data_IF_270899049745
#
_entry.id   IF_270899049745
#
_cell.length_a   1.000
_cell.length_b   1.000
_cell.length_c   1.000
_cell.angle_alpha   90.00
_cell.angle_beta   90.00
_cell.angle_gamma   90.00
#
_symmetry.space_group_name_H-M   'P 1'
#
loop_
_entity.id
_entity.type
_entity.pdbx_description
1 polymer ?
#
# COMPACT_ATOMS: atom_id res chain seq x y z
N UNK A 1 27.45 1.66 -3.03
CA UNK A 1 26.35 1.44 -4.19
C UNK A 1 25.20 2.14 -4.14
N UNK A 2 25.45 3.29 -5.18
CA UNK A 2 24.34 4.65 -5.55
C UNK A 2 23.56 3.82 -5.76
N UNK A 3 22.15 3.82 -5.25
CA UNK A 3 20.80 3.68 -5.47
C UNK A 3 19.89 5.08 -6.29
N UNK A 4 20.21 4.84 -7.61
CA UNK A 4 19.85 5.64 -8.66
C UNK A 4 18.45 5.10 -8.56
N UNK A 5 17.26 6.27 -8.83
CA UNK A 5 15.79 6.14 -9.13
C UNK A 5 15.49 5.48 -10.54
N UNK A 6 15.67 4.53 -10.38
CA UNK A 6 15.09 3.52 -12.18
C UNK A 6 14.43 3.99 -13.16
N UNK A 7 13.22 4.82 -12.60
CA UNK A 7 12.59 4.94 -13.60
C UNK A 7 12.90 6.36 -14.28
N UNK A 8 13.91 6.93 -13.76
CA UNK A 8 14.67 7.91 -15.03
C UNK A 8 15.68 7.39 -15.67
N UNK A 9 16.43 6.28 -15.40
CA UNK A 9 16.92 5.33 -16.25
C UNK A 9 16.03 4.72 -17.90
N UNK A 10 14.91 4.43 -17.37
CA UNK A 10 13.98 3.86 -18.61
C UNK A 10 13.67 5.03 -19.48
N UNK A 11 13.30 5.85 -18.78
CA UNK A 11 12.74 7.14 -19.34
C UNK A 11 13.85 8.08 -20.66
N UNK A 12 15.72 7.99 -19.81
CA UNK A 12 16.31 8.28 -21.06
C UNK A 12 16.70 6.91 -22.34
N UNK A 13 16.21 6.05 -21.71
CA UNK A 13 16.55 4.92 -22.56
C UNK A 13 15.32 4.56 -23.90
N UNK A 14 13.78 4.74 -23.29
CA UNK A 14 12.86 4.77 -24.25
C UNK A 14 12.66 6.23 -24.81
N UNK A 15 13.65 6.92 -25.14
CA UNK A 15 13.28 8.79 -25.99
C UNK A 15 15.06 7.86 -27.48
N UNK A 16 15.21 6.96 -27.21
CA UNK A 16 15.96 6.34 -28.44
C UNK A 16 15.70 5.72 -29.61
N UNK A 17 14.36 6.55 -29.90
CA UNK A 17 14.26 5.72 -31.36
C UNK A 17 15.35 6.28 -32.64
N UNK A 18 16.05 5.87 -33.44
CA UNK A 18 17.00 6.13 -34.02
C UNK A 18 18.52 6.61 -33.55
N UNK A 19 19.43 6.04 -33.48
CA UNK A 19 20.66 6.58 -33.32
C UNK A 19 21.54 7.63 -33.79
N UNK A 20 20.76 8.65 -33.43
CA UNK A 20 21.63 10.23 -33.81
C UNK A 20 22.24 9.92 -32.78
N UNK A 21 23.82 10.65 -32.63
CA UNK A 21 24.49 10.72 -31.90
C UNK A 21 24.11 11.66 -31.32
N UNK A 22 23.78 11.49 -29.38
CA UNK A 22 23.21 11.89 -28.78
C UNK A 22 24.46 13.76 -28.49
N UNK A 23 23.78 14.82 -28.55
CA UNK A 23 24.37 16.00 -28.67
C UNK A 23 24.71 16.44 -27.02
N UNK A 24 26.08 16.17 -27.34
CA UNK A 24 27.04 16.37 -25.55
C UNK A 24 26.09 17.36 -24.76
N UNK A 25 25.25 18.43 -25.37
CA UNK A 25 24.61 19.14 -24.29
C UNK A 25 23.55 18.06 -23.74
N UNK A 26 22.69 17.66 -24.38
CA UNK A 26 21.89 16.75 -24.19
C UNK A 26 21.96 15.67 -22.71
N UNK A 27 23.19 15.22 -22.78
CA UNK A 27 23.81 14.07 -21.83
C UNK A 27 24.28 15.08 -20.88
N UNK A 28 24.69 16.47 -20.63
CA UNK A 28 25.42 17.13 -19.35
C UNK A 28 24.03 17.46 -18.65
N UNK A 29 22.84 18.06 -19.66
CA UNK A 29 21.89 18.05 -18.87
C UNK A 29 20.97 16.95 -18.04
N UNK A 30 21.27 16.03 -19.03
CA UNK A 30 20.64 14.23 -18.47
C UNK A 30 21.45 13.73 -16.80
N UNK A 31 22.75 14.28 -17.20
CA UNK A 31 23.63 14.27 -16.00
C UNK A 31 23.35 15.05 -14.87
N UNK A 32 22.95 16.71 -15.06
CA UNK A 32 22.65 17.35 -13.84
C UNK A 32 21.61 17.17 -13.37
N UNK A 33 20.50 16.87 -14.85
CA UNK A 33 19.05 16.10 -13.70
C UNK A 33 19.12 15.09 -12.78
N UNK A 34 20.21 14.13 -13.49
CA UNK A 34 20.04 12.75 -12.60
C UNK A 34 20.72 13.25 -10.77
N UNK A 35 21.72 14.21 -11.32
CA UNK A 35 22.96 14.81 -10.10
C UNK A 35 21.94 15.01 -9.10
N UNK A 36 21.22 16.04 -9.24
CA UNK A 36 20.21 17.05 -8.94
C UNK A 36 19.07 15.96 -8.07
N UNK A 37 18.59 14.84 -8.80
CA UNK A 37 17.88 14.33 -8.15
C UNK A 37 18.06 13.49 -7.01
N UNK A 38 19.44 12.83 -7.36
CA UNK A 38 19.76 11.49 -6.34
C UNK A 38 20.48 12.59 -5.39
N UNK A 39 20.84 13.42 -5.31
CA UNK A 39 21.37 14.50 -4.04
C UNK A 39 20.13 14.81 -3.42
N UNK A 40 19.17 15.36 -4.16
CA UNK A 40 17.72 15.46 -3.28
C UNK A 40 16.99 14.45 -2.75
N UNK A 41 16.79 13.06 -3.42
CA UNK A 41 16.12 12.37 -2.68
C UNK A 41 16.94 11.63 -1.76
N UNK A 42 18.09 11.43 -1.20
CA UNK A 42 19.39 10.72 -0.25
C UNK A 42 18.67 10.43 1.20
N UNK A 43 17.37 10.44 1.40
CA UNK A 43 17.12 9.93 2.49
C UNK A 43 17.00 8.64 2.28
N UNK A 44 17.36 7.20 2.74
CA UNK A 44 17.00 6.17 2.83
C UNK A 44 15.05 5.43 3.07
N UNK A 45 14.47 6.49 3.47
CA UNK A 45 13.16 6.41 3.33
C UNK A 45 12.43 6.74 2.31
N UNK A 46 12.74 7.83 1.15
CA UNK A 46 12.20 8.32 0.22
C UNK A 46 11.91 7.19 -1.11
N UNK A 47 12.67 6.34 -1.10
CA UNK A 47 12.72 4.72 -2.53
C UNK A 47 11.58 4.16 -1.72
N UNK A 48 11.32 3.69 -0.26
CA UNK A 48 10.20 3.34 0.65
C UNK A 48 8.97 3.91 0.04
N UNK A 49 8.66 4.94 0.11
CA UNK A 49 7.74 6.07 0.11
C UNK A 49 7.36 6.41 -0.83
N UNK A 50 8.30 6.05 -1.82
CA UNK A 50 7.79 6.60 -3.47
C UNK A 50 7.29 5.09 -3.81
N UNK A 51 7.83 3.90 -3.43
CA UNK A 51 7.25 2.61 -4.08
C UNK A 51 5.79 2.29 -3.35
N UNK A 52 5.39 2.44 -2.25
CA UNK A 52 4.52 2.66 -1.93
C UNK A 52 3.61 3.29 -2.22
N UNK A 53 3.80 4.58 -1.89
CA UNK A 53 2.77 5.65 -3.02
C UNK A 53 2.26 5.30 -4.55
N UNK A 54 3.47 4.76 -4.84
CA UNK A 54 3.29 3.89 -6.63
C UNK A 54 2.07 2.95 -6.50
N UNK A 55 2.43 2.15 -5.71
CA UNK A 55 2.08 0.63 -5.63
C UNK A 55 0.49 1.09 -5.02
N UNK A 56 -0.04 2.17 -3.93
CA UNK A 56 -0.81 1.87 -3.63
C UNK A 56 -1.56 3.18 -4.58
N UNK A 57 -1.39 3.92 -5.28
CA UNK A 57 -1.59 4.93 -6.66
C UNK A 57 -2.93 4.23 -7.15
N UNK A 58 -3.86 3.99 -7.59
CA UNK A 58 -4.67 3.03 -8.43
C UNK A 58 -4.70 3.73 -10.02
N UNK A 59 -3.55 4.83 -10.50
CA UNK A 59 -3.46 4.84 -11.83
C UNK A 59 -1.91 4.68 -12.10
N UNK A 60 -0.92 4.04 -10.93
CA UNK A 60 0.35 3.62 -11.33
C UNK A 60 0.04 2.13 -10.91
N UNK A 61 -0.57 2.11 -9.63
CA UNK A 61 0.02 0.78 -9.28
C UNK A 61 1.44 -0.45 -9.38
N UNK A 62 1.46 -1.54 -9.92
CA UNK A 62 2.97 -1.85 -9.82
C UNK A 62 3.57 -1.53 -11.56
N UNK A 63 3.16 -0.29 -12.10
CA UNK A 63 3.50 -0.64 -13.82
C UNK A 63 4.60 -0.41 -13.82
N UNK A 64 5.34 0.40 -12.97
CA UNK A 64 6.43 1.11 -12.80
C UNK A 64 7.78 0.00 -11.98
N UNK A 65 7.09 -0.85 -10.97
CA UNK A 65 8.36 -1.18 -10.31
C UNK A 65 8.87 -2.61 -11.11
N UNK A 66 9.82 -3.03 -11.11
CA UNK A 66 10.40 -4.57 -11.19
C UNK A 66 10.22 -5.22 -10.15
N UNK A 67 10.09 -6.66 -11.00
CA UNK A 67 9.57 -7.25 -9.60
C UNK A 67 10.35 -7.62 -8.36
N UNK A 68 11.34 -7.44 -7.98
CA UNK A 68 12.30 -6.96 -6.83
C UNK A 68 11.56 -6.25 -6.02
N UNK A 69 10.82 -5.08 -6.39
CA UNK A 69 10.11 -4.09 -5.71
C UNK A 69 8.61 -4.01 -5.66
N UNK A 70 8.38 -4.99 -6.57
CA UNK A 70 6.80 -5.14 -6.67
C UNK A 70 6.66 -6.23 -5.47
N UNK A 71 7.47 -7.37 -5.55
CA UNK A 71 7.86 -8.19 -4.35
C UNK A 71 8.10 -7.73 -2.81
N UNK A 72 8.64 -6.69 -2.59
CA UNK A 72 8.99 -5.87 -1.35
C UNK A 72 8.02 -5.20 -0.93
N UNK A 73 6.73 -4.19 -2.18
CA UNK A 73 5.79 -3.45 -1.39
C UNK A 73 4.61 -4.67 -0.89
N UNK A 74 4.17 -5.69 -2.27
CA UNK A 74 3.33 -6.41 -1.35
C UNK A 74 3.77 -7.00 -0.47
N UNK A 75 5.28 -7.42 0.28
CA UNK A 75 5.42 -7.82 1.87
C UNK A 75 5.19 -7.10 2.29
N UNK A 76 5.72 -5.80 2.50
CA UNK A 76 5.42 -5.10 3.27
C UNK A 76 4.32 -4.04 3.40
N UNK A 77 3.02 -4.09 2.28
CA UNK A 77 1.81 -3.92 2.33
C UNK A 77 1.28 -4.75 3.41
N UNK A 78 1.83 -5.90 2.97
CA UNK A 78 0.79 -7.03 4.12
C UNK A 78 1.21 -6.74 5.34
N UNK A 79 2.44 -6.77 5.76
CA UNK A 79 2.73 -6.52 6.99
C UNK A 79 2.32 -5.00 7.70
N UNK A 80 2.25 -4.23 7.15
CA UNK A 80 1.40 -2.95 7.78
C UNK A 80 -0.39 -3.43 7.58
N UNK A 81 -0.69 -3.94 6.63
CA UNK A 81 -2.49 -3.87 6.85
C UNK A 81 -2.16 -5.22 7.83
N UNK A 82 -1.72 -6.22 8.27
CA UNK A 82 -1.60 -7.31 9.64
C UNK A 82 -1.58 -6.35 10.93
N UNK A 83 -0.56 -4.77 10.73
CA UNK A 83 -0.66 -4.02 12.12
C UNK A 83 -1.93 -3.32 12.27
N UNK A 84 -1.92 -2.73 11.17
CA UNK A 84 -3.68 -2.04 11.00
C UNK A 84 -4.54 -2.63 11.81
N UNK A 85 -4.68 -4.23 11.20
CA UNK A 85 -5.88 -5.15 12.18
C UNK A 85 -6.07 -5.76 13.16
N UNK A 86 -4.20 -5.60 13.94
CA UNK A 86 -3.98 -5.93 15.43
C UNK A 86 -4.44 -4.13 16.42
N UNK A 87 -4.24 -3.46 15.95
CA UNK A 87 -4.33 -1.91 16.27
C UNK A 87 -5.78 -1.87 16.63
N UNK A 88 -6.82 -2.58 15.86
CA UNK A 88 -8.46 -2.46 15.24
C UNK A 88 -8.99 -2.94 16.53
N UNK A 89 -8.05 -4.54 16.86
CA UNK A 89 -8.58 -5.43 17.39
C UNK A 89 -8.42 -4.87 19.08
N UNK A 90 -7.18 -4.24 19.67
CA UNK A 90 -7.20 -3.86 20.65
C UNK A 90 -7.87 -2.70 20.92
N UNK A 91 -8.33 -1.65 19.92
CA UNK A 91 -8.69 -0.69 20.35
C UNK A 91 -10.33 -1.10 20.81
N UNK A 92 -11.28 -2.02 19.98
CA UNK A 92 -12.02 -2.81 20.59
C UNK A 92 -11.97 -3.62 21.94
N UNK A 93 -11.14 -4.37 22.28
CA UNK A 93 -11.31 -5.05 23.56
C UNK A 93 -10.88 -3.64 24.69
N UNK A 94 -10.44 -2.57 24.80
CA UNK A 94 -10.20 -1.64 25.23
C UNK A 94 -11.54 -0.99 25.77
N UNK A 95 -12.46 -0.84 24.90
CA UNK A 95 -13.91 -0.27 24.47
C UNK A 95 -14.62 -1.33 25.31
N UNK A 96 -14.79 -2.37 25.14
CA UNK A 96 -14.98 -3.32 26.05
C UNK A 96 -15.21 -3.22 27.52
N UNK A 97 -14.04 -3.26 28.16
CA UNK A 97 -13.28 -2.93 29.12
C UNK A 97 -14.18 -1.76 30.06
N UNK A 98 -13.87 -0.55 29.03
CA UNK A 98 -15.05 1.05 29.73
C UNK A 98 -16.52 0.40 29.94
N UNK A 99 -16.56 -0.46 28.76
CA UNK A 99 -18.22 -0.55 28.74
C UNK A 99 -18.74 -1.82 30.01
N UNK A 100 -17.75 -2.10 30.65
CA UNK A 100 -17.68 -3.35 31.69
C UNK A 100 -17.72 -2.94 33.34
N UNK A 101 -17.18 -1.44 33.47
CA UNK A 101 -16.64 -0.72 34.54
C UNK A 101 -18.01 0.35 34.50
N UNK A 102 -18.98 0.34 34.06
CA UNK A 102 -20.63 1.13 34.51
C UNK A 102 -20.84 0.25 35.29
N UNK A 103 -20.97 0.24 36.64
CA UNK A 103 -22.20 -0.61 37.61
C UNK A 103 -23.40 0.31 37.66
N UNK A 104 -24.60 -0.36 37.41
CA UNK A 104 -25.75 -0.78 38.18
C UNK A 104 -26.54 -1.71 37.12
N UNK A 105 -27.74 -2.72 37.96
CA UNK A 105 -27.89 -4.27 37.89
C UNK A 105 -29.42 -4.37 36.98
N UNK A 106 -29.33 -5.14 35.99
CA UNK A 106 -30.48 -6.15 36.06
C UNK A 106 -31.16 -5.54 34.93
N UNK A 107 -30.90 -6.37 33.77
CA UNK A 107 -31.99 -7.16 32.25
C UNK A 107 -31.14 -8.11 31.66
N UNK A 108 -31.71 -9.06 31.36
CA UNK A 108 -31.35 -10.62 30.91
C UNK A 108 -30.45 -10.10 29.52
N UNK A 109 -28.92 -10.95 29.81
CA UNK A 109 -27.97 -10.81 28.46
C UNK A 109 -28.97 -11.60 27.19
N UNK A 110 -29.21 -10.55 26.44
CA UNK A 110 -29.34 -10.89 24.76
C UNK A 110 -28.28 -11.30 24.55
N UNK A 111 -28.21 -12.33 24.30
CA UNK A 111 -26.65 -13.30 23.60
C UNK A 111 -26.53 -12.65 22.13
N UNK A 112 -25.37 -11.90 22.33
CA UNK A 112 -25.12 -11.26 20.80
C UNK A 112 -23.98 -12.45 20.34
N UNK A 113 -24.79 -12.98 18.81
CA UNK A 113 -24.08 -14.12 17.98
C UNK A 113 -22.84 -14.50 18.34
N UNK A 114 -22.03 -13.47 18.21
CA UNK A 114 -20.23 -13.61 17.90
C UNK A 114 -20.06 -14.65 18.50
N UNK A 115 -20.26 -15.41 19.53
CA UNK A 115 -19.25 -16.10 20.76
C UNK A 115 -19.49 -17.45 20.03
N UNK A 116 -20.17 -17.90 19.37
CA UNK A 116 -20.42 -18.73 18.26
C UNK A 116 -18.89 -19.37 17.72
N UNK A 117 -17.77 -18.27 17.08
CA UNK A 117 -16.61 -18.64 16.37
C UNK A 117 -15.73 -19.41 17.09
N UNK A 118 -15.46 -19.18 17.94
CA UNK A 118 -14.57 -19.25 18.88
C UNK A 118 -14.11 -20.70 19.66
N UNK A 119 -14.45 -21.65 18.66
CA UNK A 119 -14.03 -23.08 18.78
C UNK A 119 -13.99 -23.75 17.65
N UNK A 120 -13.23 -23.86 16.67
CA UNK A 120 -12.57 -24.98 16.05
C UNK A 120 -10.94 -24.66 15.59
N UNK A 121 -9.89 -25.07 16.47
CA UNK A 121 -8.71 -25.15 15.92
C UNK A 121 -8.75 -27.10 15.61
N UNK A 122 -7.88 -27.27 13.86
CA UNK A 122 -7.72 -28.29 13.18
C UNK A 122 -8.86 -29.69 13.16
N UNK A 123 -9.02 -29.09 11.92
CA UNK A 123 -8.80 -30.07 10.52
C UNK A 123 -8.90 -29.68 9.59
N UNK A 124 -7.77 -30.44 8.56
CA UNK A 124 -7.17 -30.53 7.40
C UNK A 124 -8.25 -29.38 6.25
N UNK A 125 -7.76 -28.63 5.87
CA UNK A 125 -8.23 -27.84 4.78
C UNK A 125 -7.35 -26.46 4.19
N UNK A 126 -7.38 -26.81 2.31
CA UNK A 126 -6.51 -26.07 1.53
C UNK A 126 -6.53 -24.66 2.13
N UNK A 127 -5.64 -23.92 1.89
CA UNK A 127 -5.03 -23.00 3.22
C UNK A 127 -6.06 -21.85 1.97
N UNK A 128 -7.12 -21.69 3.35
CA UNK A 128 -8.23 -20.84 3.10
C UNK A 128 -7.46 -19.57 2.87
N UNK A 129 -7.29 -18.19 1.81
CA UNK A 129 -6.67 -17.30 1.93
C UNK A 129 -7.17 -16.09 3.27
N UNK A 130 -6.06 -15.39 3.92
CA UNK A 130 -6.23 -14.22 4.70
C UNK A 130 -7.13 -12.75 4.29
N UNK A 131 -8.04 -12.20 5.36
CA UNK A 131 -8.55 -11.71 4.72
C UNK A 131 -8.11 -9.88 4.10
N UNK A 132 -6.75 -10.34 4.44
CA UNK A 132 -5.82 -9.32 4.13
C UNK A 132 -5.02 -9.60 2.21
N UNK A 133 -4.62 -10.88 2.23
CA UNK A 133 -4.51 -11.42 0.87
C UNK A 133 -6.29 -11.45 -0.03
N UNK A 134 -6.87 -11.05 0.24
CA UNK A 134 -8.04 -10.82 -0.31
C UNK A 134 -8.30 -9.78 -0.84
N UNK A 135 -8.01 -8.65 0.12
CA UNK A 135 -7.83 -7.57 -0.42
C UNK A 135 -6.99 -7.25 -1.06
N UNK A 136 -5.79 -7.75 -1.00
CA UNK A 136 -4.31 -7.38 -2.13
C UNK A 136 -4.43 -7.58 -3.34
N UNK A 137 -5.32 -9.03 -3.16
CA UNK A 137 -5.41 -9.50 -4.38
C UNK A 137 -6.54 -9.07 -5.09
N UNK A 138 -7.67 -8.69 -4.34
CA UNK A 138 -8.69 -7.44 -5.05
C UNK A 138 -8.31 -6.51 -5.59
N UNK A 139 -7.48 -5.41 -5.31
CA UNK A 139 -6.64 -4.49 -5.60
C UNK A 139 -5.76 -4.56 -7.12
N UNK A 140 -5.05 -5.76 -6.95
CA UNK A 140 -4.49 -6.08 -8.28
C UNK A 140 -5.50 -6.38 -9.39
N UNK A 141 -6.64 -7.34 -9.24
CA UNK A 141 -7.26 -6.99 -10.09
C UNK A 141 -8.25 -5.90 -10.71
N UNK A 142 -8.90 -4.77 -9.95
CA UNK A 142 -9.55 -3.43 -9.88
C UNK A 142 -8.68 -3.29 -11.24
N UNK A 143 -9.54 -2.61 -11.92
CA UNK A 143 -8.91 -1.60 -13.46
C UNK A 143 -7.99 -0.22 -12.68
N UNK A 144 -6.96 0.07 -13.70
CA UNK A 144 -6.51 1.34 -13.11
C UNK A 144 -7.09 2.64 -13.35
N UNK A 145 -7.52 3.48 -12.18
CA UNK A 145 -8.09 4.72 -12.60
C UNK A 145 -7.48 5.70 -13.60
N UNK A 146 -8.34 6.33 -14.08
CA UNK A 146 -7.90 7.34 -15.39
C UNK A 146 -6.56 8.46 -14.95
N UNK A 147 -5.88 8.26 -15.55
CA UNK A 147 -4.69 9.51 -14.86
C UNK A 147 -5.49 10.81 -14.75
N UNK A 148 -6.37 11.57 -15.07
CA UNK A 148 -7.26 12.76 -14.64
C UNK A 148 -8.15 12.06 -13.56
N UNK A 149 -8.25 11.18 -13.09
CA UNK A 149 -9.07 11.08 -11.95
C UNK A 149 -8.41 11.17 -10.75
N UNK A 150 -9.01 11.80 -9.79
CA UNK A 150 -9.31 11.92 -8.08
C UNK A 150 -8.73 10.15 -7.60
N UNK A 151 -7.12 10.08 -7.09
CA UNK A 151 -6.89 8.80 -6.36
C UNK A 151 -7.41 8.62 -5.13
N UNK A 152 -8.32 10.08 -4.49
CA UNK A 152 -8.56 9.92 -3.14
C UNK A 152 -10.53 9.65 -2.83
N UNK A 153 -10.87 10.19 -3.95
CA UNK A 153 -12.16 9.35 -4.42
C UNK A 153 -12.25 8.12 -5.40
N UNK A 154 -11.55 7.65 -5.42
CA UNK A 154 -11.16 6.08 -5.53
C UNK A 154 -11.07 5.10 -3.85
N UNK A 155 -10.56 6.13 -3.68
CA UNK A 155 -9.68 5.44 -2.01
C UNK A 155 -11.24 5.28 -1.09
N UNK A 156 -11.59 6.38 -1.31
CA UNK A 156 -13.36 6.83 -0.74
C UNK A 156 -14.02 5.29 -1.33
N UNK A 157 -14.28 5.29 -2.22
CA UNK A 157 -15.36 4.62 -2.51
C UNK A 157 -14.82 2.82 -2.09
N UNK A 158 -13.31 2.82 -2.58
CA UNK A 158 -12.90 1.41 -2.12
C UNK A 158 -12.89 0.71 -0.57
N UNK A 159 -13.12 2.16 0.22
CA UNK A 159 -12.69 1.83 1.79
C UNK A 159 -13.69 0.25 2.33
N UNK A 160 -14.90 0.18 1.81
CA UNK A 160 -15.74 -0.85 2.13
C UNK A 160 -15.09 -2.10 2.24
N UNK A 161 -14.53 -2.46 1.06
CA UNK A 161 -13.83 -3.51 0.56
C UNK A 161 -12.29 -3.48 0.50
N UNK A 162 -11.67 -2.61 0.67
CA UNK A 162 -10.31 -2.29 1.02
C UNK A 162 -9.95 -1.46 2.05
N UNK A 163 -10.77 -2.13 3.46
CA UNK A 163 -10.68 -0.75 4.57
C UNK A 163 -9.15 -0.82 4.82
N UNK A 164 -8.04 -1.42 4.82
CA UNK A 164 -6.49 -1.57 5.39
C UNK A 164 -5.65 -0.63 4.50
N UNK A 165 -6.07 -1.35 2.90
CA UNK A 165 -5.45 -0.46 1.68
C UNK A 165 -5.74 0.91 1.57
N UNK A 166 -6.88 0.98 2.25
CA UNK A 166 -7.39 2.96 2.16
C UNK A 166 -6.86 3.61 3.14
N UNK A 167 -6.44 3.12 4.38
CA UNK A 167 -6.14 3.84 5.54
C UNK A 167 -4.42 3.79 5.49
N UNK A 168 -3.72 2.52 4.43
CA UNK A 168 -2.41 3.06 4.13
C UNK A 168 -2.33 3.67 2.64
N UNK A 169 -3.11 3.77 1.88
CA UNK A 169 -3.24 4.77 0.73
C UNK A 169 -3.49 6.30 1.71
N UNK A 170 -4.46 6.20 2.15
CA UNK A 170 -4.26 7.60 2.61
C UNK A 170 -3.11 8.32 3.54
N UNK A 171 -2.31 7.20 4.42
CA UNK A 171 -0.93 7.30 4.83
C UNK A 171 -0.32 7.91 3.90
N UNK A 172 0.36 7.33 2.54
CA UNK A 172 1.17 7.14 1.93
C UNK A 172 1.04 8.11 0.85
N UNK A 173 -0.26 8.48 0.23
CA UNK A 173 -0.67 9.62 -1.06
C UNK A 173 -0.63 10.70 -0.43
N UNK A 174 -0.96 10.60 1.00
CA UNK A 174 -0.83 12.34 1.62
C UNK A 174 0.56 12.78 2.20
N UNK A 175 1.37 11.81 1.94
CA UNK A 175 2.86 12.49 2.50
C UNK A 175 3.53 12.82 0.96
N UNK A 176 2.76 12.52 -0.11
CA UNK A 176 3.86 13.29 -1.29
C UNK A 176 3.28 14.92 -1.56
#
# INVERSE_FOLDING_TARGET
MNKTLKPLAELTDASSGEEIAEPTLSIDIKNKILEYMNNKYTDENCPKILIMSSYLDPTFKARYLNSEEESQVLRHTHEEAEQIEQLHDNELEIEIDKEQNSFLPTHPKVMKLGKFFKNRASSGSTRTQSTIEKELNHHQFLSLLASDSDPFEYWKYCCVFLPRLSKLAKKYLSTC
#
